data_IF_243468830182
#
_entry.id   IF_243468830182
#
_cell.length_a   1.000
_cell.length_b   1.000
_cell.length_c   1.000
_cell.angle_alpha   90.00
_cell.angle_beta   90.00
_cell.angle_gamma   90.00
#
_symmetry.space_group_name_H-M   'P 1'
#
loop_
_entity.id
_entity.type
_entity.pdbx_description
1 polymer ?
#
# COMPACT_ATOMS: atom_id res chain seq x y z
N UNK A 1 -11.54 3.41 -7.52
CA UNK A 1 -11.98 2.73 -7.02
C UNK A 1 -11.43 1.07 -7.93
N UNK A 2 -11.13 0.32 -7.49
CA UNK A 2 -11.22 -1.04 -7.93
C UNK A 2 -12.15 -2.09 -7.21
N UNK A 3 -12.56 -2.78 -8.68
CA UNK A 3 -13.41 -3.74 -8.19
C UNK A 3 -12.40 -4.86 -8.37
N UNK A 4 -12.40 -6.01 -7.13
CA UNK A 4 -11.85 -6.92 -7.42
C UNK A 4 -12.50 -8.49 -7.25
N UNK A 5 -12.08 -9.43 -7.98
CA UNK A 5 -13.00 -10.63 -7.66
C UNK A 5 -12.64 -11.62 -6.48
N UNK A 6 -13.53 -11.74 -5.97
CA UNK A 6 -13.24 -12.96 -5.13
C UNK A 6 -12.41 -13.57 -5.21
N UNK A 7 -11.44 -14.15 -4.34
CA UNK A 7 -10.47 -15.12 -5.05
C UNK A 7 -9.68 -15.18 -5.54
N UNK A 8 -9.18 -14.23 -6.14
CA UNK A 8 -8.51 -13.27 -7.58
C UNK A 8 -7.27 -13.14 -6.47
N UNK A 9 -5.96 -13.33 -7.08
CA UNK A 9 -4.99 -12.69 -6.86
C UNK A 9 -4.81 -11.72 -7.77
N UNK A 10 -4.52 -10.70 -6.66
CA UNK A 10 -4.05 -9.20 -7.24
C UNK A 10 -2.95 -9.32 -6.68
N UNK A 11 -2.07 -7.55 -7.80
CA UNK A 11 -0.72 -6.94 -7.39
C UNK A 11 -0.80 -5.73 -6.88
N UNK A 12 -0.47 -5.23 -6.24
CA UNK A 12 -0.56 -3.47 -5.24
C UNK A 12 0.47 -3.41 -5.94
N UNK A 13 0.82 -2.29 -6.55
CA UNK A 13 2.06 -1.50 -6.96
C UNK A 13 2.11 -0.08 -6.80
N UNK A 14 3.42 0.04 -6.06
CA UNK A 14 3.14 2.13 -5.50
C UNK A 14 4.34 2.34 -6.57
N UNK A 15 4.66 3.23 -7.46
CA UNK A 15 5.32 3.70 -8.36
C UNK A 15 6.26 5.46 -7.25
N UNK A 16 7.14 5.23 -6.94
CA UNK A 16 7.79 6.96 -6.47
C UNK A 16 8.81 7.41 -7.26
N UNK A 17 8.32 8.42 -7.41
CA UNK A 17 9.75 9.48 -7.96
C UNK A 17 10.57 10.37 -6.88
N UNK A 18 11.43 10.16 -6.68
CA UNK A 18 12.46 11.11 -5.68
C UNK A 18 12.96 12.18 -6.60
N UNK A 19 12.40 13.32 -6.55
CA UNK A 19 13.17 14.64 -7.35
C UNK A 19 14.49 14.88 -7.07
N UNK A 20 14.29 15.20 -6.05
CA UNK A 20 15.85 15.79 -4.78
C UNK A 20 16.28 14.89 -3.71
N UNK A 21 17.59 14.74 -3.32
CA UNK A 21 18.05 14.35 -1.86
C UNK A 21 17.69 12.92 -1.90
N UNK A 22 17.76 12.48 -0.72
CA UNK A 22 18.26 10.93 -0.81
C UNK A 22 17.08 10.54 0.74
N UNK A 23 16.25 9.42 0.47
CA UNK A 23 15.43 8.96 1.27
C UNK A 23 16.14 7.63 2.24
N UNK A 24 16.19 7.31 3.14
CA UNK A 24 16.91 6.14 4.38
C UNK A 24 16.47 5.37 4.46
N UNK A 25 15.83 3.77 5.25
CA UNK A 25 15.21 3.47 5.83
C UNK A 25 13.79 3.92 5.51
N UNK A 26 13.39 4.04 4.46
CA UNK A 26 11.70 4.29 3.79
C UNK A 26 11.11 3.16 4.13
N UNK A 27 9.97 3.55 4.95
CA UNK A 27 9.14 1.64 5.64
C UNK A 27 7.79 2.43 5.02
N UNK A 28 6.46 1.45 5.05
CA UNK A 28 5.00 1.42 4.91
C UNK A 28 4.60 1.09 5.69
N UNK A 29 3.89 1.87 6.76
CA UNK A 29 2.89 1.11 7.70
C UNK A 29 1.38 0.98 6.28
N UNK A 30 0.79 0.13 6.68
CA UNK A 30 -0.27 -0.64 5.67
C UNK A 30 -1.16 -0.60 6.84
N UNK A 31 -2.21 0.09 6.39
CA UNK A 31 -3.71 -0.45 7.23
C UNK A 31 -4.90 -0.63 6.69
N UNK A 32 -5.31 -1.96 6.60
CA UNK A 32 -6.72 -2.22 5.74
C UNK A 32 -7.73 -1.73 6.77
N UNK A 33 -9.06 -1.13 6.83
CA UNK A 33 -10.08 -0.92 7.24
C UNK A 33 -11.22 -1.45 6.58
N UNK A 34 -12.14 -2.16 7.32
CA UNK A 34 -13.55 -2.37 6.13
C UNK A 34 -14.83 -1.88 7.38
N UNK A 35 -15.42 -0.88 6.46
CA UNK A 35 -16.71 -0.20 7.32
C UNK A 35 -16.10 0.31 8.16
N UNK A 36 -15.15 0.76 8.29
CA UNK A 36 -14.24 2.07 9.42
C UNK A 36 -13.78 1.14 10.56
N UNK A 37 -13.50 -0.49 10.59
CA UNK A 37 -13.39 -1.27 11.42
C UNK A 37 -11.72 -1.26 11.01
N UNK A 38 -10.56 -1.16 11.37
CA UNK A 38 -9.34 -1.72 11.35
C UNK A 38 -9.09 -3.11 11.07
N UNK A 39 -8.66 -4.08 9.99
CA UNK A 39 -8.65 -5.22 10.12
C UNK A 39 -7.55 -5.91 9.64
N UNK A 40 -6.81 -5.06 9.09
CA UNK A 40 -4.99 -5.60 9.41
C UNK A 40 -4.47 -4.55 9.72
N UNK A 41 -3.11 -4.84 9.89
CA UNK A 41 -1.86 -3.67 10.06
C UNK A 41 -0.70 -4.04 10.34
N UNK A 42 0.33 -3.65 8.78
CA UNK A 42 1.57 -4.17 9.12
C UNK A 42 2.75 -3.24 8.59
N UNK A 43 3.90 -3.42 9.18
CA UNK A 43 4.84 -2.40 8.49
C UNK A 43 5.92 -3.13 7.93
N UNK A 44 6.32 -2.52 6.21
CA UNK A 44 7.11 -2.84 5.71
C UNK A 44 8.51 -2.24 5.82
N UNK A 45 9.89 -2.92 5.36
CA UNK A 45 10.74 -2.36 5.20
C UNK A 45 10.87 -1.97 3.35
N UNK A 46 10.47 -0.53 2.69
CA UNK A 46 10.68 -0.57 1.68
C UNK A 46 11.80 -0.23 1.05
N UNK A 47 12.81 0.66 1.72
CA UNK A 47 14.51 0.77 1.46
C UNK A 47 14.95 1.61 1.29
N UNK A 48 15.95 2.18 0.36
CA UNK A 48 16.86 3.39 0.22
C UNK A 48 16.78 3.85 -0.85
N UNK A 49 16.54 5.40 -1.47
CA UNK A 49 16.29 5.96 -2.76
C UNK A 49 17.27 6.89 -2.60
N UNK A 50 17.84 7.35 -4.13
CA UNK A 50 18.60 8.63 -3.96
C UNK A 50 17.78 9.09 -5.57
N UNK A 51 18.06 10.62 -5.56
CA UNK A 51 17.13 11.28 -6.62
C UNK A 51 17.31 10.78 -8.22
N UNK A 52 18.48 10.18 -8.39
CA UNK A 52 18.87 9.78 -9.90
C UNK A 52 18.55 8.63 -10.03
N UNK A 53 17.81 7.90 -9.31
CA UNK A 53 16.77 6.22 -9.89
C UNK A 53 15.63 6.81 -11.21
N UNK A 54 15.96 6.74 -11.87
CA UNK A 54 14.62 6.04 -13.32
C UNK A 54 13.35 5.56 -12.26
N UNK A 55 11.75 6.30 -11.85
CA UNK A 55 11.29 6.37 -11.55
C UNK A 55 11.09 4.62 -10.71
N UNK A 56 11.32 4.04 -9.87
CA UNK A 56 11.82 2.64 -9.25
C UNK A 56 10.06 2.40 -8.92
N UNK A 57 9.68 1.26 -8.97
CA UNK A 57 8.52 0.69 -8.30
C UNK A 57 8.52 -0.13 -7.12
N UNK A 58 7.60 0.92 -6.43
CA UNK A 58 8.41 0.37 -5.16
C UNK A 58 7.98 -0.46 -3.74
N UNK A 59 6.79 -1.05 -4.13
CA UNK A 59 6.39 -2.09 -3.45
C UNK A 59 5.72 -3.07 -4.52
N UNK A 60 5.51 -4.44 -4.64
CA UNK A 60 4.97 -5.26 -5.55
C UNK A 60 4.33 -6.20 -4.40
N UNK A 61 3.16 -5.98 -4.08
CA UNK A 61 2.32 -6.92 -3.20
C UNK A 61 1.69 -8.12 -3.66
N UNK A 62 1.55 -9.01 -3.92
CA UNK A 62 0.55 -10.51 -4.57
C UNK A 62 -0.07 -10.90 -3.16
N UNK A 63 -1.15 -10.26 -3.19
CA UNK A 63 -2.48 -10.67 -2.40
C UNK A 63 -3.54 -11.32 -2.55
N UNK A 64 -4.43 -12.29 -2.10
CA UNK A 64 -5.41 -12.90 -2.50
C UNK A 64 -6.47 -12.27 -1.99
N UNK A 65 -7.33 -11.80 -2.41
CA UNK A 65 -8.85 -10.95 -2.68
C UNK A 65 -9.81 -11.97 -1.17
N UNK A 66 -10.37 -11.72 -0.44
CA UNK A 66 -10.86 -13.00 0.66
C UNK A 66 -12.54 -13.10 0.08
N UNK A 67 -12.70 -14.33 0.10
CA UNK A 67 -13.77 -15.22 -0.49
C UNK A 67 -15.16 -14.85 0.97
N UNK A 68 -16.27 -14.88 0.25
CA UNK A 68 -17.43 -15.13 0.73
C UNK A 68 -18.12 -14.06 1.30
N UNK A 69 -19.71 -14.52 1.52
CA UNK A 69 -20.23 -13.26 1.65
C UNK A 69 -19.85 -12.13 2.81
N UNK A 70 -19.01 -12.50 3.64
CA UNK A 70 -18.23 -11.75 4.41
C UNK A 70 -17.38 -11.27 4.50
N UNK A 71 -16.29 -12.03 3.23
CA UNK A 71 -15.50 -10.74 2.87
C UNK A 71 -15.40 -10.21 1.49
N UNK A 72 -16.51 -9.96 0.94
CA UNK A 72 -17.33 -8.92 -0.02
C UNK A 72 -17.52 -7.51 0.75
N UNK A 73 -17.35 -6.57 -0.20
CA UNK A 73 -17.66 -4.94 0.49
C UNK A 73 -16.50 -4.43 0.24
N UNK A 74 -16.31 -3.39 0.29
CA UNK A 74 -15.64 -2.02 0.56
C UNK A 74 -14.53 -2.21 1.84
N UNK A 75 -13.32 -1.64 1.10
CA UNK A 75 -11.86 -1.88 1.53
C UNK A 75 -11.45 -0.65 1.93
N UNK A 76 -10.56 -0.03 2.30
CA UNK A 76 -9.92 1.72 2.75
C UNK A 76 -8.44 0.80 3.22
N UNK A 77 -7.49 1.36 2.34
CA UNK A 77 -6.54 0.69 2.45
C UNK A 77 -5.71 2.20 3.01
N UNK A 78 -4.72 2.63 3.53
CA UNK A 78 -3.96 3.30 4.26
C UNK A 78 -2.30 2.72 4.40
N UNK A 79 -1.97 3.46 3.10
CA UNK A 79 -0.37 3.25 3.11
C UNK A 79 0.33 4.62 4.10
N UNK A 80 0.73 4.51 5.13
CA UNK A 80 1.53 5.33 5.41
C UNK A 80 3.62 5.19 5.49
N UNK A 81 3.49 6.20 4.31
CA UNK A 81 5.30 6.47 3.88
C UNK A 81 6.04 7.36 5.15
N UNK A 82 7.35 6.77 5.54
CA UNK A 82 8.13 7.42 6.95
C UNK A 82 9.19 7.08 6.80
N UNK A 83 10.03 7.92 6.77
CA UNK A 83 11.98 7.51 6.51
C UNK A 83 12.25 8.08 7.89
N UNK A 84 13.75 7.23 8.27
CA UNK A 84 13.96 6.98 9.27
C UNK A 84 14.79 8.69 9.81
N UNK A 85 14.71 9.26 9.20
CA UNK A 85 14.92 10.40 9.55
C UNK A 85 14.11 11.22 9.94
N UNK A 86 12.44 10.81 9.61
CA UNK A 86 11.43 11.75 10.03
C UNK A 86 11.35 13.03 9.00
N UNK A 87 12.07 12.87 7.97
CA UNK A 87 11.86 14.27 6.75
C UNK A 87 10.84 14.45 6.11
N UNK A 88 10.57 12.97 5.77
CA UNK A 88 9.74 12.68 4.64
C UNK A 88 8.22 12.21 5.43
N UNK A 89 7.19 12.51 5.11
CA UNK A 89 5.99 11.63 5.46
C UNK A 89 4.45 12.13 4.28
N UNK A 90 4.10 10.79 4.08
CA UNK A 90 3.02 11.13 3.26
C UNK A 90 2.27 10.26 3.12
N UNK A 91 0.86 10.03 2.51
CA UNK A 91 0.07 9.19 2.98
C UNK A 91 -0.83 8.83 1.49
N UNK A 92 -1.13 7.75 0.94
CA UNK A 92 -1.39 7.13 -0.14
C UNK A 92 -3.05 6.38 0.66
N UNK A 93 -4.12 6.03 0.28
CA UNK A 93 -5.46 6.29 0.75
C UNK A 93 -5.79 5.32 -1.08
N UNK A 94 -6.40 3.88 -0.41
CA UNK A 94 -6.95 3.65 -1.71
C UNK A 94 -8.09 2.62 -1.22
N UNK A 95 -8.86 2.64 -2.14
CA UNK A 95 -10.14 1.98 -1.92
C UNK A 95 -10.27 0.65 -2.92
N UNK A 96 -10.61 -0.40 -2.42
CA UNK A 96 -11.22 -1.77 -3.40
C UNK A 96 -12.26 -1.99 -2.85
N UNK A 97 -13.12 -2.56 -3.79
CA UNK A 97 -14.26 -3.63 -3.62
C UNK A 97 -14.49 -4.97 -4.15
N UNK A 98 -14.22 -6.00 -2.88
CA UNK A 98 -14.55 -7.53 -3.24
C UNK A 98 -15.78 -7.43 -3.99
N UNK A 99 -16.01 -8.41 -5.37
CA UNK A 99 -17.20 -8.62 -5.61
C UNK A 99 -17.32 -9.91 -5.95
N UNK A 100 -18.32 -10.90 -6.13
CA UNK A 100 -18.51 -11.70 -6.36
C UNK A 100 -17.84 -12.08 -8.19
#
# INVERSE_FOLDING_TARGET
EHNIKEGSSYTSTIYLTIESGLLYGLKCLQQVYRSGIKIHSEVYVVGSFSANQKSTAYRVCKEVAPIGFLGRGSYKIINTFQDDDKKMKFVIISRLNITK
#
